data_IF_741829602397
#
_entry.id   IF_741829602397
#
_cell.length_a   1.000
_cell.length_b   1.000
_cell.length_c   1.000
_cell.angle_alpha   90.00
_cell.angle_beta   90.00
_cell.angle_gamma   90.00
#
_symmetry.space_group_name_H-M   'P 1'
#
loop_
_entity.id
_entity.type
_entity.pdbx_description
1 polymer ?
#
# COMPACT_ATOMS: atom_id res chain seq x y z
N UNK A 1 -1.42 14.93 3.05
CA UNK A 1 -2.25 15.25 1.75
C UNK A 1 -3.34 14.83 1.49
N UNK A 2 -4.34 16.30 2.05
CA UNK A 2 -5.80 15.93 1.51
C UNK A 2 -5.96 15.23 0.56
N UNK A 3 -5.47 15.66 -0.73
CA UNK A 3 -5.66 15.88 -2.04
C UNK A 3 -5.48 14.07 -2.41
N UNK A 4 -4.56 13.42 -2.01
CA UNK A 4 -3.70 12.24 -1.61
C UNK A 4 -4.00 11.12 -0.97
N UNK A 5 -4.30 11.69 -0.12
CA UNK A 5 -4.42 11.16 1.50
C UNK A 5 -3.10 10.32 1.74
N UNK A 6 -2.19 10.35 1.32
CA UNK A 6 -1.12 10.03 1.46
C UNK A 6 -0.14 10.88 2.72
N UNK A 7 0.95 10.62 2.86
CA UNK A 7 1.71 11.70 3.73
C UNK A 7 2.43 12.79 3.20
N UNK A 8 2.14 13.91 3.50
CA UNK A 8 2.94 15.31 3.34
C UNK A 8 4.33 14.98 3.11
N UNK A 9 4.77 15.39 2.28
CA UNK A 9 6.30 15.07 1.95
C UNK A 9 6.86 16.59 2.62
N UNK A 10 6.07 17.76 2.13
CA UNK A 10 6.52 19.11 3.23
C UNK A 10 6.63 19.27 4.28
N UNK A 11 5.97 18.36 5.34
CA UNK A 11 5.90 18.16 6.64
C UNK A 11 6.92 17.23 7.20
N UNK A 12 7.42 16.23 6.63
CA UNK A 12 8.41 14.93 6.87
C UNK A 12 9.24 15.87 7.44
N UNK A 13 10.28 17.04 6.95
CA UNK A 13 11.44 17.61 7.69
C UNK A 13 11.35 17.66 9.09
N UNK A 14 10.06 18.55 9.27
CA UNK A 14 10.18 19.08 11.00
C UNK A 14 10.03 18.03 11.85
N UNK A 15 9.47 16.57 11.19
CA UNK A 15 9.56 15.78 12.18
C UNK A 15 10.84 15.26 12.37
N UNK A 16 11.59 14.84 11.71
CA UNK A 16 12.95 14.55 11.79
C UNK A 16 13.59 15.05 13.21
N UNK A 17 14.21 13.73 13.85
CA UNK A 17 14.48 14.11 15.09
C UNK A 17 16.48 13.39 15.00
N UNK A 18 17.13 13.52 16.18
CA UNK A 18 18.35 12.41 16.05
C UNK A 18 17.81 11.35 16.34
N UNK A 19 16.77 10.59 16.78
CA UNK A 19 16.20 9.64 16.55
C UNK A 19 15.26 9.24 15.61
N UNK A 20 15.51 9.89 14.79
CA UNK A 20 15.03 9.02 13.66
C UNK A 20 15.24 8.53 12.76
N UNK A 21 15.28 7.03 12.11
CA UNK A 21 16.02 6.20 11.54
C UNK A 21 15.10 5.73 10.15
N UNK A 22 13.90 5.71 10.09
CA UNK A 22 12.94 5.01 9.29
C UNK A 22 11.72 5.67 8.69
N UNK A 23 11.70 6.10 6.93
CA UNK A 23 10.36 6.87 6.65
C UNK A 23 9.56 5.74 6.52
N UNK A 24 8.43 5.95 6.34
CA UNK A 24 7.04 4.40 6.48
C UNK A 24 6.34 5.28 5.56
N UNK A 25 6.61 5.46 4.05
CA UNK A 25 5.33 6.00 3.32
C UNK A 25 4.36 4.82 3.05
N UNK A 26 2.95 4.99 3.40
CA UNK A 26 1.81 3.96 2.75
C UNK A 26 1.70 4.65 1.71
N UNK A 27 1.40 3.67 0.21
CA UNK A 27 0.61 3.63 -0.58
C UNK A 27 -0.75 3.81 -0.68
N UNK A 28 -1.22 4.50 0.25
CA UNK A 28 -2.79 4.35 0.61
C UNK A 28 -3.98 4.22 -0.35
N UNK A 29 -5.18 3.55 -0.41
CA UNK A 29 -6.02 3.04 -1.28
C UNK A 29 -5.56 2.97 -2.77
N UNK A 30 -4.12 2.52 -2.73
CA UNK A 30 -3.51 2.03 -4.15
C UNK A 30 -2.37 2.89 -5.14
N UNK A 31 -2.52 4.48 -4.27
CA UNK A 31 -1.46 5.29 -4.58
C UNK A 31 -0.79 5.69 -4.33
N UNK A 32 0.66 6.10 -4.93
CA UNK A 32 1.94 5.87 -4.85
C UNK A 32 2.15 7.42 -4.03
N UNK A 33 2.87 7.50 -3.01
CA UNK A 33 3.14 8.62 -2.52
C UNK A 33 4.45 9.89 -3.31
N UNK A 34 4.66 10.69 -2.87
CA UNK A 34 5.68 11.11 -3.62
C UNK A 34 6.77 11.28 -3.00
N UNK A 35 7.50 10.01 -3.87
CA UNK A 35 8.81 9.55 -3.17
C UNK A 35 9.85 9.76 -3.50
N UNK A 36 9.88 10.86 -5.01
CA UNK A 36 11.39 11.64 -5.44
C UNK A 36 11.59 12.55 -3.91
N UNK A 37 10.48 12.92 -3.89
CA UNK A 37 10.73 14.02 -2.26
C UNK A 37 10.86 13.17 -1.59
N UNK A 38 10.29 11.94 -0.95
CA UNK A 38 10.75 11.06 0.43
C UNK A 38 12.38 10.87 0.06
N UNK A 39 12.78 10.71 -0.74
CA UNK A 39 13.68 9.69 -1.52
C UNK A 39 14.93 10.71 -0.98
N UNK A 40 14.69 12.07 -1.56
CA UNK A 40 15.63 13.35 -1.52
C UNK A 40 15.97 13.51 -0.09
N UNK A 41 14.83 13.22 0.54
CA UNK A 41 14.70 13.93 2.10
C UNK A 41 16.03 12.93 2.81
N UNK A 42 15.14 11.15 2.53
CA UNK A 42 15.69 10.29 3.28
C UNK A 42 17.54 10.31 2.99
N UNK A 43 17.86 10.87 1.53
CA UNK A 43 19.59 10.68 1.57
C UNK A 43 19.69 11.52 2.33
N UNK A 44 19.19 13.06 2.35
CA UNK A 44 19.63 14.12 3.08
C UNK A 44 20.28 13.94 4.36
N UNK A 45 19.28 13.40 5.48
CA UNK A 45 19.21 12.70 6.48
C UNK A 45 19.65 11.20 6.67
N UNK A 46 20.27 10.85 5.92
CA UNK A 46 20.41 9.28 5.98
C UNK A 46 19.92 8.23 6.92
N UNK A 47 18.23 8.65 6.42
CA UNK A 47 17.71 7.55 6.74
C UNK A 47 16.60 6.56 5.87
N UNK A 48 16.42 5.79 6.45
CA UNK A 48 16.12 4.50 5.67
C UNK A 48 14.13 4.73 4.60
N UNK A 49 13.92 4.40 4.16
CA UNK A 49 12.80 4.30 3.17
C UNK A 49 11.85 3.27 3.35
N UNK A 50 11.12 2.87 4.19
CA UNK A 50 9.87 1.61 4.06
C UNK A 50 9.00 1.70 3.70
N UNK A 51 8.29 1.33 2.34
CA UNK A 51 7.10 1.28 1.44
C UNK A 51 6.51 0.70 2.35
N UNK A 52 5.35 1.12 3.07
CA UNK A 52 4.22 0.65 2.90
C UNK A 52 3.42 0.36 1.66
N UNK A 53 3.11 -1.16 0.59
CA UNK A 53 2.54 -1.30 -0.54
C UNK A 53 1.54 -2.19 0.10
N UNK A 54 0.82 -2.14 1.20
CA UNK A 54 -0.04 -3.02 1.48
C UNK A 54 -1.50 -3.03 0.46
N UNK A 55 -1.72 -1.78 0.16
CA UNK A 55 -3.34 -1.41 -0.84
C UNK A 55 -2.74 -1.18 -2.37
N UNK A 56 -1.12 -1.48 -2.79
CA UNK A 56 -1.21 -0.43 -4.14
C UNK A 56 -0.49 -1.41 -5.10
N UNK A 57 -0.44 -2.78 -4.70
CA UNK A 57 -0.08 -3.83 -6.03
C UNK A 57 -0.16 -3.50 -7.11
N UNK A 58 1.22 -3.20 -7.92
CA UNK A 58 1.25 -3.41 -9.38
C UNK A 58 1.21 -1.64 -9.74
N UNK A 59 1.05 -0.95 -8.80
CA UNK A 59 0.85 0.65 -9.54
C UNK A 59 2.35 0.90 -9.68
N UNK A 60 2.77 1.89 -10.46
CA UNK A 60 4.13 2.79 -11.01
C UNK A 60 3.59 4.37 -11.55
N UNK A 61 5.37 4.59 -11.35
CA UNK A 61 5.37 6.05 -11.65
C UNK A 61 6.72 5.95 -12.96
N UNK A 62 6.29 6.34 -13.97
CA UNK A 62 7.96 6.41 -14.58
C UNK A 62 8.56 4.81 -14.92
N UNK A 63 7.39 3.61 -15.48
CA UNK A 63 8.17 2.12 -14.63
C UNK A 63 8.46 1.71 -13.63
N UNK A 64 8.74 2.52 -12.62
CA UNK A 64 9.10 1.93 -11.38
C UNK A 64 7.63 1.56 -10.23
N UNK A 65 7.96 0.26 -10.04
CA UNK A 65 6.65 -0.47 -9.38
C UNK A 65 7.23 -0.45 -7.85
N UNK A 66 5.64 0.33 -7.56
CA UNK A 66 6.05 0.55 -5.54
C UNK A 66 6.78 -1.05 -5.03
N UNK A 67 7.07 -0.87 -4.20
CA UNK A 67 7.81 -1.86 -3.23
C UNK A 67 9.27 -1.90 -3.80
N UNK A 68 9.66 -0.76 -5.00
CA UNK A 68 11.30 -0.72 -5.55
C UNK A 68 11.92 0.82 -5.52
N UNK A 69 10.52 1.59 -4.88
CA UNK A 69 11.19 2.79 -4.26
C UNK A 69 12.07 3.28 -3.23
N UNK A 70 12.05 2.68 -2.38
CA UNK A 70 12.89 3.03 -1.11
C UNK A 70 13.62 1.64 -0.86
N UNK A 71 14.33 1.58 0.33
CA UNK A 71 15.28 0.63 0.58
C UNK A 71 14.48 -0.55 0.60
N UNK A 72 13.17 -0.96 1.46
CA UNK A 72 12.74 -2.11 0.95
C UNK A 72 11.17 -1.42 0.65
N UNK A 73 10.18 -2.64 -0.14
CA UNK A 73 8.60 -2.32 0.34
C UNK A 73 7.84 -3.83 1.20
N UNK A 74 6.95 -3.82 1.62
CA UNK A 74 5.86 -4.63 2.28
C UNK A 74 4.49 -4.57 1.60
N UNK A 75 4.34 -5.97 1.74
CA UNK A 75 2.82 -6.16 1.06
C UNK A 75 1.98 -7.14 1.43
N UNK A 76 0.93 -6.80 1.75
CA UNK A 76 -0.20 -7.55 2.34
C UNK A 76 -1.31 -8.35 1.02
N UNK A 77 -1.04 -9.77 1.32
CA UNK A 77 -2.07 -10.65 0.64
C UNK A 77 -3.34 -10.93 1.16
N UNK A 78 -3.58 -10.26 2.13
CA UNK A 78 -5.13 -10.06 2.82
C UNK A 78 -6.34 -10.06 1.19
N UNK A 79 -6.76 -10.96 1.57
CA UNK A 79 -8.07 -11.38 0.34
C UNK A 79 -8.55 -10.54 -0.51
N UNK A 80 -9.09 -9.12 0.65
CA UNK A 80 -9.43 -8.17 -0.18
C UNK A 80 -8.43 -6.96 -0.98
N UNK A 81 -7.10 -7.75 -1.18
CA UNK A 81 -6.25 -6.79 -1.70
C UNK A 81 -6.11 -6.90 -2.97
N UNK A 82 -5.59 -5.95 -3.82
CA UNK A 82 -5.54 -6.17 -5.26
C UNK A 82 -5.09 -7.42 -6.07
N UNK A 83 -3.70 -8.01 -5.31
CA UNK A 83 -3.22 -9.36 -5.63
C UNK A 83 -3.57 -10.13 -3.85
N UNK A 84 -4.87 -10.33 -3.33
CA UNK A 84 -5.37 -10.82 -2.47
C UNK A 84 -5.03 -12.61 -2.58
N UNK A 85 -4.72 -13.08 -1.53
CA UNK A 85 -4.78 -14.92 -1.37
C UNK A 85 -6.17 -15.26 -0.31
N UNK A 86 -6.01 -16.38 -0.23
CA UNK A 86 -7.10 -16.98 0.28
C UNK A 86 -7.15 -17.11 1.44
N UNK A 87 -6.43 -16.60 2.08
CA UNK A 87 -5.92 -16.24 4.09
C UNK A 87 -5.05 -15.10 4.41
N UNK A 88 -4.42 -15.32 5.33
CA UNK A 88 -3.58 -13.98 5.55
C UNK A 88 -1.77 -14.52 5.02
N UNK A 89 -1.82 -13.38 4.70
CA UNK A 89 -0.73 -13.50 3.59
C UNK A 89 0.39 -12.15 3.62
N UNK A 90 1.54 -12.72 3.63
CA UNK A 90 2.63 -10.62 3.17
C UNK A 90 4.03 -10.95 2.73
N UNK A 91 4.09 -10.03 1.91
CA UNK A 91 5.75 -10.24 0.89
C UNK A 91 6.49 -9.09 1.34
N UNK A 92 8.25 -9.38 1.50
CA UNK A 92 8.64 -8.26 1.61
C UNK A 92 9.76 -7.89 0.21
N UNK A 93 10.16 -7.55 -0.48
CA UNK A 93 10.81 -6.71 -1.61
C UNK A 93 12.08 -6.01 -0.89
N UNK A 94 13.36 -5.85 -1.82
CA UNK A 94 14.27 -5.48 -1.69
C UNK A 94 15.34 -5.53 -2.62
N UNK A 95 16.41 -4.37 -2.56
CA UNK A 95 17.51 -4.73 -3.45
C UNK A 95 19.03 -5.50 -2.73
N UNK A 96 18.57 -5.01 -1.78
CA UNK A 96 19.55 -5.62 -0.67
C UNK A 96 20.16 -6.85 -0.08
N UNK A 97 20.61 -8.01 -0.73
CA UNK A 97 20.81 -9.02 -0.25
C UNK A 97 20.97 -9.41 1.36
N UNK A 98 21.73 -8.93 1.61
CA UNK A 98 22.31 -8.54 3.25
C UNK A 98 20.85 -8.81 4.03
N UNK A 99 20.18 -7.41 3.49
CA UNK A 99 18.73 -7.11 4.52
C UNK A 99 17.68 -8.63 4.05
N UNK A 100 17.89 -8.81 3.08
CA UNK A 100 17.19 -9.97 2.82
C UNK A 100 17.30 -11.49 3.29
N UNK A 101 18.78 -11.42 3.57
CA UNK A 101 18.87 -12.87 3.90
C UNK A 101 18.80 -12.45 5.69
N UNK A 102 18.80 -11.60 6.11
CA UNK A 102 18.46 -11.56 7.37
C UNK A 102 17.03 -12.01 7.58
N UNK A 103 16.35 -10.59 6.97
CA UNK A 103 14.84 -11.26 6.81
C UNK A 103 14.36 -12.70 7.08
N UNK A 104 15.14 -13.60 6.12
CA UNK A 104 14.36 -14.68 5.51
C UNK A 104 14.85 -15.55 7.06
N UNK A 105 15.89 -15.07 7.53
CA UNK A 105 16.31 -15.96 9.08
C UNK A 105 15.32 -15.63 10.40
N UNK A 106 15.11 -14.23 10.10
CA UNK A 106 14.20 -14.04 11.05
C UNK A 106 12.82 -14.20 10.96
N UNK A 107 11.92 -14.81 9.46
CA UNK A 107 10.73 -15.00 9.40
C UNK A 107 10.56 -16.70 9.72
N UNK A 108 11.55 -17.34 10.15
CA UNK A 108 11.73 -18.66 10.85
C UNK A 108 13.00 -18.68 11.40
N UNK A 109 12.61 -17.91 12.81
CA UNK A 109 12.83 -18.32 14.12
C UNK A 109 14.07 -17.63 14.09
N UNK A 110 14.83 -16.77 13.53
CA UNK A 110 16.58 -16.59 13.37
C UNK A 110 17.25 -17.45 12.78
N UNK A 111 16.48 -18.69 12.15
CA UNK A 111 17.07 -19.60 11.93
C UNK A 111 18.28 -19.29 10.39
N UNK A 112 18.84 -19.44 10.33
CA UNK A 112 19.66 -18.79 8.89
C UNK A 112 20.19 -20.39 8.38
N UNK A 113 20.32 -21.36 8.92
CA UNK A 113 20.68 -22.94 8.97
C UNK A 113 20.22 -23.74 9.95
N UNK A 114 20.20 -25.02 9.59
CA UNK A 114 18.95 -25.89 10.53
C UNK A 114 19.41 -25.71 12.29
N UNK A 115 19.22 -26.08 12.79
CA UNK A 115 19.42 -26.35 14.41
C UNK A 115 20.21 -24.91 14.46
N UNK A 116 20.78 -23.94 13.87
CA UNK A 116 21.47 -22.62 14.28
C UNK A 116 20.37 -21.35 14.29
N UNK A 117 19.94 -20.77 15.14
CA UNK A 117 19.68 -20.02 15.37
C UNK A 117 20.53 -18.30 15.95
N UNK A 118 20.49 -17.45 14.74
CA UNK A 118 21.75 -16.62 14.66
C UNK A 118 21.12 -15.30 15.70
N UNK A 119 19.89 -15.25 14.87
CA UNK A 119 19.25 -13.93 15.95
C UNK A 119 17.78 -14.40 16.31
N UNK A 120 16.77 -13.24 16.96
CA UNK A 120 15.59 -13.60 18.02
C UNK A 120 14.79 -13.51 16.86
N UNK A 121 14.16 -14.69 15.81
CA UNK A 121 12.97 -14.58 14.85
C UNK A 121 11.89 -14.53 15.23
N UNK A 122 10.81 -15.04 14.58
CA UNK A 122 9.64 -15.56 14.68
C UNK A 122 9.24 -16.28 13.76
N UNK A 123 7.79 -16.65 13.77
CA UNK A 123 7.66 -17.90 13.15
C UNK A 123 6.62 -17.42 12.26
N UNK A 124 6.88 -16.34 10.73
CA UNK A 124 5.97 -15.68 9.74
C UNK A 124 6.59 -15.90 8.22
N UNK A 125 6.02 -16.84 8.24
CA UNK A 125 5.93 -17.83 6.24
C UNK A 125 4.33 -17.67 5.78
N UNK A 126 4.72 -17.86 4.47
CA UNK A 126 3.92 -17.91 3.20
C UNK A 126 3.58 -19.35 2.92
N UNK A 127 2.01 -19.81 3.11
CA UNK A 127 1.84 -21.34 2.93
C UNK A 127 2.23 -21.39 1.49
N UNK A 128 2.63 -22.69 1.33
CA UNK A 128 2.81 -22.92 -0.30
C UNK A 128 1.43 -23.14 -0.82
N UNK A 129 0.57 -23.29 -0.77
CA UNK A 129 -1.16 -23.07 -0.97
C UNK A 129 -1.07 -21.83 -1.06
N UNK A 130 -0.92 -20.85 -0.19
CA UNK A 130 -1.37 -19.46 -0.89
C UNK A 130 -0.09 -18.95 -1.83
N UNK A 131 0.90 -19.35 -1.38
CA UNK A 131 1.97 -18.87 -2.83
C UNK A 131 1.36 -19.51 -3.90
N UNK A 132 1.47 -20.89 -4.47
CA UNK A 132 0.70 -21.55 -5.25
C UNK A 132 -0.60 -20.52 -6.07
N UNK A 133 -1.68 -20.17 -4.99
CA UNK A 133 -2.25 -19.19 -5.74
C UNK A 133 -2.69 -18.33 -6.01
N UNK A 134 -1.17 -17.56 -5.53
CA UNK A 134 -0.89 -15.99 -5.61
C UNK A 134 0.06 -16.17 -7.12
N UNK A 135 0.79 -16.99 -7.26
CA UNK A 135 1.11 -16.93 -8.66
C UNK A 135 0.34 -17.27 -9.90
N UNK A 136 -0.76 -17.70 -9.40
CA UNK A 136 -2.05 -18.01 -10.62
C UNK A 136 -2.38 -16.09 -11.28
N UNK A 137 -2.57 -15.77 -9.88
CA UNK A 137 -3.57 -14.50 -9.27
C UNK A 137 -2.54 -13.41 -10.25
N UNK A 138 -1.37 -12.87 -9.77
CA UNK A 138 -0.05 -12.44 -10.18
C UNK A 138 -0.12 -12.48 -11.91
N UNK A 139 -0.53 -13.39 -12.58
CA UNK A 139 -0.48 -13.19 -13.98
C UNK A 139 -1.60 -12.31 -14.88
N UNK A 140 -2.56 -11.79 -13.72
CA UNK A 140 -3.99 -11.11 -14.05
C UNK A 140 -3.87 -9.74 -13.77
N UNK A 141 -3.05 -9.55 -12.65
CA UNK A 141 -2.76 -8.29 -11.76
C UNK A 141 -2.82 -7.59 -12.79
N UNK A 142 -2.06 -7.34 -13.69
CA UNK A 142 -1.93 -5.69 -14.29
C UNK A 142 -3.59 -5.74 -15.63
N UNK A 143 -3.97 -6.76 -15.62
CA UNK A 143 -5.05 -6.44 -16.61
C UNK A 143 -5.87 -6.52 -15.66
N UNK A 144 -6.42 -6.81 -14.12
CA UNK A 144 -7.33 -6.40 -13.32
C UNK A 144 -7.25 -5.23 -12.72
N UNK A 145 -5.83 -4.28 -12.65
CA UNK A 145 -6.01 -2.99 -12.46
C UNK A 145 -6.23 -2.17 -13.53
N UNK A 146 -5.92 -2.50 -14.54
CA UNK A 146 -6.78 -1.54 -16.19
C UNK A 146 -8.37 -1.45 -16.00
N UNK A 147 -8.91 -2.74 -15.25
CA UNK A 147 -10.05 -2.53 -15.10
C UNK A 147 -10.37 -1.80 -14.12
N UNK A 148 -10.08 -1.75 -12.83
CA UNK A 148 -10.33 -1.15 -11.78
C UNK A 148 -10.05 0.26 -12.01
N UNK A 149 -9.18 0.93 -13.20
CA UNK A 149 -8.86 2.28 -13.72
C UNK A 149 -9.72 2.92 -14.30
N UNK A 150 -10.47 1.62 -15.13
CA UNK A 150 -11.93 1.71 -15.79
C UNK A 150 -13.24 2.36 -15.06
N UNK A 151 -13.29 1.36 -14.62
CA UNK A 151 -14.21 1.88 -13.37
C UNK A 151 -14.60 3.10 -12.77
N UNK A 152 -12.98 3.38 -12.17
CA UNK A 152 -12.84 4.58 -11.03
C UNK A 152 -13.00 5.93 -12.46
N UNK A 153 -12.75 5.86 -13.51
CA UNK A 153 -12.50 6.67 -14.51
C UNK A 153 -14.19 6.83 -14.93
N UNK A 154 -14.74 6.12 -15.03
CA UNK A 154 -16.57 5.86 -15.40
C UNK A 154 -17.16 6.86 -13.90
N UNK A 155 -16.65 6.21 -12.60
CA UNK A 155 -17.03 7.62 -11.39
C UNK A 155 -16.45 8.66 -11.38
N UNK A 156 -15.68 9.29 -11.70
CA UNK A 156 -14.93 10.13 -12.06
C UNK A 156 -15.93 11.14 -13.47
N UNK A 157 -16.30 10.64 -14.11
CA UNK A 157 -17.22 10.87 -15.04
C UNK A 157 -19.02 10.92 -15.15
N UNK A 158 -19.49 10.00 -14.13
CA UNK A 158 -20.61 9.89 -13.78
C UNK A 158 -21.10 10.46 -12.21
N UNK A 159 -20.03 10.99 -11.25
CA UNK A 159 -20.30 11.46 -10.39
C UNK A 159 -20.43 12.81 -10.35
N UNK A 160 -21.69 13.38 -10.43
CA UNK A 160 -21.97 14.84 -10.33
C UNK A 160 -22.80 15.44 -9.15
N UNK A 161 -22.37 15.70 -7.90
CA UNK A 161 -23.40 15.94 -6.98
C UNK A 161 -22.32 17.19 -5.82
N UNK A 162 -22.87 18.05 -5.95
CA UNK A 162 -22.05 19.24 -5.25
C UNK A 162 -21.71 18.62 -3.59
N UNK A 163 -22.43 18.11 -2.79
CA UNK A 163 -21.86 17.33 -1.79
C UNK A 163 -20.63 16.43 -1.29
N UNK A 164 -20.55 15.81 -2.39
CA UNK A 164 -19.25 14.69 -2.80
C UNK A 164 -18.31 15.33 -3.12
N UNK A 165 -17.26 14.98 -2.39
CA UNK A 165 -15.82 15.41 -2.86
C UNK A 165 -15.22 14.69 -3.32
N UNK A 166 -14.49 14.08 -4.75
CA UNK A 166 -13.93 12.88 -5.57
C UNK A 166 -12.58 13.12 -5.00
N UNK A 167 -11.85 11.67 -5.20
CA UNK A 167 -10.31 11.80 -4.84
C UNK A 167 -9.58 12.51 -6.14
N UNK A 168 -8.35 13.16 -5.76
CA UNK A 168 -7.43 14.34 -6.63
C UNK A 168 -7.48 12.79 -8.03
N UNK A 169 -7.20 13.37 -9.53
CA UNK A 169 -7.20 12.75 -9.73
C UNK A 169 -5.40 12.50 -10.39
N UNK A 170 -5.11 11.63 -10.95
CA UNK A 170 -3.93 11.27 -11.34
C UNK A 170 -3.37 10.58 -12.35
N UNK A 171 -2.41 10.07 -13.11
CA UNK A 171 -2.04 9.50 -13.76
C UNK A 171 -2.47 7.89 -13.26
N UNK A 172 -3.27 7.30 -14.25
CA UNK A 172 -3.97 5.57 -14.46
C UNK A 172 -3.15 4.98 -13.38
N UNK A 173 -1.62 4.56 -14.51
CA UNK A 173 -0.78 3.80 -13.56
C UNK A 173 -0.28 4.25 -11.82
N UNK A 174 -0.47 5.68 -11.64
CA UNK A 174 0.06 5.91 -10.33
C UNK A 174 -1.26 5.29 -9.32
N UNK A 175 -2.05 4.30 -9.96
CA UNK A 175 -3.11 4.43 -8.89
C UNK A 175 -3.94 3.36 -9.49
N UNK A 176 -4.19 2.16 -8.52
CA UNK A 176 -4.64 0.64 -8.65
C UNK A 176 -6.32 0.45 -8.38
N UNK A 177 -6.51 1.89 -7.26
CA UNK A 177 -7.67 1.71 -7.05
C UNK A 177 -8.07 0.78 -6.06
N UNK A 178 -6.95 0.69 -5.08
CA UNK A 178 -7.52 -0.32 -3.94
C UNK A 178 -9.05 -0.19 -3.91
N UNK A 179 -9.12 1.13 -3.29
CA UNK A 179 -10.33 1.57 -2.70
C UNK A 179 -10.17 3.15 -3.69
N UNK A 180 -11.85 3.02 -3.92
CA UNK A 180 -12.34 4.32 -4.64
C UNK A 180 -12.89 5.33 -3.18
N UNK A 181 -12.16 6.15 -2.64
CA UNK A 181 -13.01 6.89 -1.68
C UNK A 181 -13.05 8.26 -2.07
N UNK A 182 -14.49 9.13 -1.82
CA UNK A 182 -15.01 9.92 -1.10
C UNK A 182 -15.38 10.47 -0.34
N UNK A 183 -15.31 11.84 -0.24
CA UNK A 183 -15.56 12.73 1.10
C UNK A 183 -16.97 13.84 1.10
N UNK A 184 -17.84 13.39 1.99
CA UNK A 184 -18.52 14.27 2.14
C UNK A 184 -18.84 14.92 3.73
N UNK A 185 -19.66 15.89 4.02
CA UNK A 185 -20.09 16.75 5.41
C UNK A 185 -21.28 15.48 6.11
N UNK A 186 -21.66 14.58 4.83
CA UNK A 186 -22.78 14.11 5.30
C UNK A 186 -22.60 12.60 5.13
N UNK A 187 -21.52 12.13 5.99
CA UNK A 187 -21.08 10.57 5.29
C UNK A 187 -22.22 9.33 5.93
N UNK A 188 -22.88 9.89 7.10
CA UNK A 188 -23.74 8.87 7.80
C UNK A 188 -24.93 8.36 7.16
N UNK A 189 -25.63 10.17 6.60
CA UNK A 189 -26.85 10.49 5.82
C UNK A 189 -26.71 9.21 4.32
N UNK A 190 -25.59 9.71 3.63
CA UNK A 190 -25.46 8.98 2.37
C UNK A 190 -25.22 7.73 2.51
N UNK A 191 -24.23 7.62 3.59
CA UNK A 191 -23.86 5.73 3.45
C UNK A 191 -25.55 5.11 3.96
N UNK A 192 -26.66 5.49 4.82
CA UNK A 192 -27.28 5.17 4.85
C UNK A 192 -28.62 5.01 3.57
N UNK A 193 -28.62 6.21 2.79
CA UNK A 193 -28.65 6.61 1.24
C UNK A 193 -28.58 5.56 0.66
N UNK A 194 -27.44 4.99 0.80
CA UNK A 194 -26.52 4.29 -0.31
C UNK A 194 -27.50 2.64 0.12
N UNK A 195 -27.25 2.25 1.41
CA UNK A 195 -27.23 0.76 1.72
C UNK A 195 -28.83 1.13 1.27
N UNK A 196 -29.77 1.90 1.38
CA UNK A 196 -31.55 1.68 0.91
C UNK A 196 -31.56 1.18 -0.14
N UNK A 197 -30.60 1.88 -1.23
CA UNK A 197 -30.83 1.33 -2.77
C UNK A 197 -29.40 0.11 -3.02
N UNK A 198 -29.29 -0.40 -2.00
CA UNK A 198 -28.57 -1.72 -2.09
C UNK A 198 -27.12 -1.50 -2.31
N UNK A 199 -26.55 -0.33 -2.26
CA UNK A 199 -25.27 0.34 -2.43
C UNK A 199 -24.27 0.21 -1.45
N UNK A 200 -23.21 -0.93 -1.24
CA UNK A 200 -22.40 -1.22 0.21
C UNK A 200 -21.61 -0.44 -0.44
N UNK A 201 -20.84 0.14 1.44
CA UNK A 201 -19.86 1.39 1.42
C UNK A 201 -19.05 0.75 2.42
N UNK A 202 -17.81 0.79 2.62
CA UNK A 202 -16.79 0.58 3.91
C UNK A 202 -16.40 2.17 4.27
N UNK A 203 -15.78 2.35 5.32
CA UNK A 203 -15.39 3.28 5.87
C UNK A 203 -13.24 2.90 6.10
N UNK A 204 -12.38 3.79 5.39
CA UNK A 204 -11.47 3.25 5.64
C UNK A 204 -11.02 5.18 5.88
N UNK A 205 -9.95 5.21 7.39
CA UNK A 205 -10.71 4.45 8.46
C UNK A 205 -11.45 5.60 9.16
N UNK A 206 -12.59 5.08 10.39
CA UNK A 206 -13.50 6.27 11.20
C UNK A 206 -12.65 6.59 12.09
N UNK A 207 -11.68 5.64 12.43
CA UNK A 207 -10.85 6.49 13.43
C UNK A 207 -9.31 6.60 13.31
N UNK A 208 -8.68 7.66 13.41
CA UNK A 208 -7.01 7.79 13.54
C UNK A 208 -6.34 6.66 13.96
N UNK A 209 -5.21 6.58 13.80
CA UNK A 209 -3.99 6.11 14.93
C UNK A 209 -3.77 7.05 16.02
N UNK A 210 -4.27 8.50 16.28
CA UNK A 210 -3.70 9.50 17.89
C UNK A 210 -4.71 9.76 18.05
#
# INVERSE_FOLDING_TARGET
DISTFNIDSSKIEAAITKKTKVILPVHLYGRICPMDEINALAKKYKLLVLEDCAQAHGASINNIRVGSWGDAGAFSFYPGKNLGALGDAGAITSNDQEFLSVIKALRNYGSHKKYENQYVGVNSRLDEIQAAMLRVKLKYLDEDNKKRQHIANYYFNSINNPLVSLPARCRNEENVWHLFVIRTKHRENLQKHLLNHNIQTLIHYPCPPH
#
